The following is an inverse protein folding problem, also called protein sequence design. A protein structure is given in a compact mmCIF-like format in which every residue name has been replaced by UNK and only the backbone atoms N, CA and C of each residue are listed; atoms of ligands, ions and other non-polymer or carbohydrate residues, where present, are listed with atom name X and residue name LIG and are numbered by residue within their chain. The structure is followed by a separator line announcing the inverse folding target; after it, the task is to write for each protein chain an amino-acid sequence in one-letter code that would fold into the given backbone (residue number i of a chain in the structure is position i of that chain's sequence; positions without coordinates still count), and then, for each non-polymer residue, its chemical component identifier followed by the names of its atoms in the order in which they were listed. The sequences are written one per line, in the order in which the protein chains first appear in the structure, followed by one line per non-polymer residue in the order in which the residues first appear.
data_IF_191115635817
#
_entry.id   IF_191115635817
#
_cell.length_a   1.000
_cell.length_b   1.000
_cell.length_c   1.000
_cell.angle_alpha   90.00
_cell.angle_beta   90.00
_cell.angle_gamma   90.00
#
_symmetry.space_group_name_H-M   'P 1'
#
loop_
_entity.id
_entity.type
_entity.pdbx_description
1 polymer ?
#
# COMPACT_ATOMS: atom_id res chain seq x y z
N UNK A 1 -9.41 -1.24 -4.51
CA UNK A 1 -10.60 -0.47 -4.10
C UNK A 1 -10.59 0.19 -2.82
N UNK A 2 -10.24 1.17 -2.54
CA UNK A 2 -10.61 2.52 -1.54
C UNK A 2 -11.57 2.71 -1.13
N UNK A 3 -11.70 2.15 0.51
CA UNK A 3 -12.59 2.44 1.62
C UNK A 3 -14.15 3.41 1.22
N UNK A 4 -15.57 3.39 1.36
CA UNK A 4 -16.66 4.18 0.79
C UNK A 4 -16.56 5.14 1.57
N UNK A 5 -15.94 5.17 3.13
CA UNK A 5 -16.41 6.38 4.03
C UNK A 5 -15.14 7.45 3.57
N UNK A 6 -14.86 7.42 2.63
CA UNK A 6 -13.25 8.43 2.72
C UNK A 6 -14.17 9.63 1.17
N UNK A 7 -13.22 10.29 0.77
CA UNK A 7 -13.72 11.46 0.44
C UNK A 7 -12.03 12.09 0.03
N UNK A 8 -12.60 12.27 -1.59
CA UNK A 8 -10.98 13.23 -2.07
C UNK A 8 -10.97 14.86 -1.62
N UNK A 9 -10.33 15.74 -1.16
CA UNK A 9 -10.35 16.97 -1.17
C UNK A 9 -8.59 17.76 -1.68
N UNK A 10 -8.96 18.80 -1.87
CA UNK A 10 -7.62 19.54 -2.14
C UNK A 10 -6.46 19.69 -0.77
N UNK A 11 -5.30 19.39 -0.82
CA UNK A 11 -5.36 19.77 0.36
C UNK A 11 -4.40 21.04 0.45
N UNK A 12 -3.42 20.90 -0.28
CA UNK A 12 -2.92 22.03 -1.12
C UNK A 12 -1.91 22.38 -2.37
N UNK A 13 -0.97 23.43 -3.26
CA UNK A 13 -0.22 23.38 -4.28
C UNK A 13 1.20 22.44 -4.10
N UNK A 14 1.06 22.00 -3.37
CA UNK A 14 2.52 20.79 -2.79
C UNK A 14 2.38 19.63 -3.16
N UNK A 15 1.47 19.16 -2.12
CA UNK A 15 0.42 17.71 -1.73
C UNK A 15 -0.22 17.65 -3.12
N UNK A 16 -1.03 18.67 -3.19
CA UNK A 16 -2.24 18.31 -4.54
C UNK A 16 -3.41 17.74 -3.82
N UNK A 17 -3.75 17.04 -4.00
CA UNK A 17 -5.29 16.17 -3.31
C UNK A 17 -4.62 14.80 -2.33
N UNK A 18 -5.76 14.77 -1.77
CA UNK A 18 -5.72 13.92 -0.56
C UNK A 18 -6.98 13.28 -0.42
N UNK A 19 -6.73 12.07 0.47
CA UNK A 19 -8.09 11.04 1.26
C UNK A 19 -8.44 10.93 2.16
N UNK A 20 -10.04 11.74 2.86
CA UNK A 20 -10.02 11.67 3.99
C UNK A 20 -11.13 11.47 4.40
N UNK A 21 -11.30 10.81 5.73
CA UNK A 21 -12.69 9.80 6.26
C UNK A 21 -13.53 11.19 6.17
N UNK A 22 -14.66 10.05 5.97
CA UNK A 22 -16.20 10.95 6.04
C UNK A 22 -16.83 10.45 7.91
N UNK A 23 -16.30 9.59 7.96
CA UNK A 23 -17.25 8.79 9.08
C UNK A 23 -16.17 7.94 9.73
N UNK A 24 -16.53 7.70 10.79
CA UNK A 24 -15.37 6.97 11.89
C UNK A 24 -14.87 5.69 11.49
N UNK A 25 -13.72 5.23 11.37
CA UNK A 25 -12.84 4.23 10.17
C UNK A 25 -12.18 3.84 11.69
N UNK A 26 -12.79 2.79 12.34
CA UNK A 26 -11.84 2.00 13.79
C UNK A 26 -10.19 1.41 12.98
N UNK A 27 -10.04 0.81 14.27
CA UNK A 27 -8.27 0.64 13.92
C UNK A 27 -8.81 -1.24 13.62
N UNK A 28 -8.32 -1.59 12.60
CA UNK A 28 -8.16 -2.85 11.99
C UNK A 28 -9.09 -3.07 10.54
N UNK A 29 -10.02 -1.86 10.54
CA UNK A 29 -10.58 -1.90 8.95
C UNK A 29 -9.78 -1.77 7.90
N UNK A 30 -9.99 -2.63 7.17
CA UNK A 30 -9.46 -2.79 5.88
C UNK A 30 -9.69 -1.03 5.08
N UNK A 31 -8.56 -0.25 4.60
CA UNK A 31 -9.03 1.20 4.26
C UNK A 31 -8.52 0.68 2.29
N UNK A 32 -7.93 -0.10 2.23
CA UNK A 32 -7.60 -0.47 0.62
C UNK A 32 -7.55 -2.12 0.38
N UNK A 33 -7.89 -2.36 -0.68
CA UNK A 33 -8.02 -3.61 -1.82
C UNK A 33 -7.51 -4.02 -2.92
N UNK A 34 -6.49 -4.42 -3.02
CA UNK A 34 -5.78 -4.42 -5.02
C UNK A 34 -7.02 -5.58 -5.16
N UNK A 35 -8.16 -4.63 -6.38
CA UNK A 35 -8.70 -5.71 -6.85
C UNK A 35 -8.68 -5.78 -8.11
N UNK A 36 -9.17 -6.43 -8.87
CA UNK A 36 -9.67 -7.01 -10.38
C UNK A 36 -9.04 -5.47 -11.31
N UNK A 37 -9.49 -4.45 -11.10
CA UNK A 37 -9.90 -3.21 -11.79
C UNK A 37 -8.68 -2.36 -11.90
N UNK A 38 -7.34 -2.78 -11.30
CA UNK A 38 -6.35 -2.11 -10.79
C UNK A 38 -5.28 -2.33 -11.80
N UNK A 39 -4.91 -0.97 -12.42
CA UNK A 39 -4.34 -1.39 -13.53
C UNK A 39 -2.16 -1.33 -13.39
N UNK A 40 -2.28 -2.29 -14.15
CA UNK A 40 -0.80 -3.38 -13.67
C UNK A 40 0.26 -2.79 -15.12
N UNK A 41 1.18 -2.57 -14.80
CA UNK A 41 2.13 -2.38 -16.10
C UNK A 41 3.39 -2.91 -15.45
N UNK A 42 3.88 -3.81 -16.31
CA UNK A 42 5.69 -4.16 -16.07
C UNK A 42 6.22 -3.04 -16.36
N UNK A 43 7.65 -3.16 -16.28
CA UNK A 43 8.80 -2.24 -16.46
C UNK A 43 9.15 -1.83 -17.81
N UNK A 44 8.28 -3.26 -18.63
CA UNK A 44 8.57 -3.01 -20.14
C UNK A 44 7.34 -2.39 -20.32
N UNK A 45 6.12 -2.87 -19.86
CA UNK A 45 5.11 -1.87 -20.80
C UNK A 45 5.07 -0.28 -20.40
N UNK A 46 5.91 0.10 -19.12
CA UNK A 46 5.75 1.04 -18.71
C UNK A 46 6.72 1.78 -19.70
N UNK A 47 7.98 1.31 -19.94
CA UNK A 47 8.75 1.97 -20.86
C UNK A 47 8.56 1.82 -22.48
N UNK A 48 7.53 1.53 -22.57
CA UNK A 48 7.37 1.81 -23.84
C UNK A 48 5.97 2.46 -23.98
N UNK A 49 5.77 3.49 -23.03
CA UNK A 49 4.96 4.44 -22.86
C UNK A 49 5.48 5.89 -23.32
N UNK A 50 4.23 6.54 -23.85
CA UNK A 50 5.05 7.91 -23.98
C UNK A 50 5.30 9.00 -22.78
N UNK A 51 6.52 9.80 -22.93
CA UNK A 51 6.90 10.38 -22.03
C UNK A 51 6.07 11.03 -20.85
N UNK A 52 4.49 11.75 -21.52
CA UNK A 52 3.54 12.22 -20.54
C UNK A 52 2.68 11.11 -20.18
N UNK A 53 2.86 10.05 -20.26
CA UNK A 53 2.14 9.17 -19.55
C UNK A 53 3.16 8.43 -18.55
N UNK A 54 4.21 8.44 -18.63
CA UNK A 54 5.04 7.82 -18.14
C UNK A 54 5.18 8.88 -16.81
N UNK A 55 5.23 10.35 -16.44
CA UNK A 55 5.33 10.88 -15.78
C UNK A 55 3.44 11.10 -14.87
N UNK A 56 2.90 10.30 -15.45
CA UNK A 56 1.46 10.04 -14.53
C UNK A 56 1.49 9.20 -14.26
N UNK A 57 1.70 7.85 -14.45
CA UNK A 57 2.64 6.20 -13.89
C UNK A 57 3.32 7.00 -12.69
N UNK A 58 4.56 7.19 -13.09
CA UNK A 58 4.97 8.06 -11.74
C UNK A 58 5.07 9.09 -10.59
N UNK A 59 3.81 9.42 -11.12
CA UNK A 59 2.98 9.89 -9.77
C UNK A 59 2.08 9.43 -9.33
N UNK A 60 1.38 8.41 -10.07
CA UNK A 60 0.07 7.56 -9.66
C UNK A 60 0.01 6.44 -9.15
N UNK A 61 1.26 6.03 -9.13
CA UNK A 61 1.46 4.43 -9.36
C UNK A 61 2.17 4.17 -7.98
N UNK A 62 2.29 2.91 -7.23
CA UNK A 62 3.34 2.48 -6.56
C UNK A 62 4.30 1.12 -7.48
N UNK A 63 5.09 0.59 -7.04
CA UNK A 63 6.21 -0.79 -7.69
C UNK A 63 5.77 -1.94 -6.35
N UNK A 64 5.09 -2.33 -7.03
CA UNK A 64 5.17 -4.14 -6.18
C UNK A 64 5.87 -4.63 -6.39
N UNK A 65 5.77 -5.91 -5.34
CA UNK A 65 6.96 -6.93 -5.35
C UNK A 65 7.39 -7.91 -6.55
N UNK A 66 6.85 -7.28 -7.43
CA UNK A 66 6.83 -7.93 -8.93
C UNK A 66 7.79 -7.12 -9.62
N UNK A 67 7.79 -5.92 -9.13
CA UNK A 67 8.33 -4.73 -9.95
C UNK A 67 7.55 -4.47 -10.72
N UNK A 68 6.32 -4.65 -10.57
CA UNK A 68 4.88 -3.75 -11.60
C UNK A 68 4.31 -2.49 -10.89
N UNK A 69 4.55 -1.40 -11.47
CA UNK A 69 3.33 -0.02 -11.79
C UNK A 69 2.17 -0.53 -11.54
N UNK A 70 1.54 -0.20 -10.20
CA UNK A 70 0.58 0.02 -9.75
C UNK A 70 -0.56 1.01 -9.73
N UNK A 71 -0.97 1.27 -10.56
CA UNK A 71 -2.03 2.65 -10.92
C UNK A 71 -3.61 2.18 -10.24
N UNK A 72 -4.01 2.87 -9.37
CA UNK A 72 -5.41 2.97 -9.18
C UNK A 72 -6.56 3.44 -9.67
N UNK A 73 -6.92 2.45 -9.99
CA UNK A 73 -8.67 3.10 -11.29
C UNK A 73 -9.56 4.12 -10.48
N UNK A 74 -9.38 3.76 -8.98
CA UNK A 74 -10.37 4.71 -8.07
C UNK A 74 -9.56 5.70 -7.33
N UNK A 75 -10.10 6.59 -6.48
CA UNK A 75 -9.25 7.80 -5.93
C UNK A 75 -8.00 7.23 -4.55
N UNK A 76 -7.62 6.18 -4.76
CA UNK A 76 -6.84 5.55 -3.80
C UNK A 76 -5.58 6.07 -4.14
N UNK A 77 -4.86 6.24 -5.30
CA UNK A 77 -4.02 6.69 -5.92
C UNK A 77 -3.21 8.30 -5.20
N UNK A 78 -4.47 8.90 -4.68
CA UNK A 78 -4.38 10.03 -3.78
C UNK A 78 -4.04 9.78 -2.81
N UNK A 79 -3.98 8.70 -2.06
CA UNK A 79 -3.51 8.50 -0.54
C UNK A 79 -2.13 9.07 -0.56
N UNK A 80 -1.72 9.95 0.48
CA UNK A 80 -0.25 10.65 0.57
C UNK A 80 0.34 10.05 1.65
N UNK A 81 1.43 10.13 1.32
CA UNK A 81 2.65 9.78 2.63
C UNK A 81 2.31 10.50 3.97
N UNK A 82 2.54 9.83 4.82
CA UNK A 82 2.73 10.12 6.30
C UNK A 82 4.07 9.73 7.14
N UNK A 83 5.12 10.18 7.64
CA UNK A 83 5.74 9.68 8.65
C UNK A 83 5.34 8.84 9.71
N UNK A 84 3.96 9.52 9.98
CA UNK A 84 3.28 8.66 11.30
C UNK A 84 1.83 8.47 10.59
N UNK A 85 1.52 7.60 9.86
CA UNK A 85 0.20 7.29 8.79
C UNK A 85 -0.58 6.70 10.04
N UNK A 86 -1.47 6.47 9.65
CA UNK A 86 -2.95 5.59 9.94
C UNK A 86 -3.25 4.80 9.82
N UNK A 87 -2.84 4.42 8.50
CA UNK A 87 -2.95 3.21 7.69
C UNK A 87 -1.59 2.58 7.25
N UNK A 88 -1.34 1.26 6.68
CA UNK A 88 -0.15 0.57 6.59
C UNK A 88 -0.53 -0.44 5.28
N UNK A 89 -0.06 -0.60 4.50
CA UNK A 89 0.09 -1.70 3.66
C UNK A 89 0.68 -2.95 3.94
N UNK A 90 0.14 -3.89 4.10
CA UNK A 90 0.17 -4.98 4.60
C UNK A 90 1.32 -6.65 3.67
N UNK A 91 2.11 -7.02 4.00
CA UNK A 91 2.55 -8.46 3.08
C UNK A 91 1.26 -9.50 3.11
N UNK A 92 0.21 -9.24 3.17
CA UNK A 92 -0.99 -9.98 2.79
C UNK A 92 -1.60 -9.13 1.42
N UNK A 93 -1.00 -8.04 0.70
CA UNK A 93 -1.76 -7.44 -0.06
C UNK A 93 -3.25 -6.49 -0.38
N UNK A 94 -3.44 -6.29 1.40
CA UNK A 94 -4.26 -5.06 1.09
C UNK A 94 -3.65 -4.36 2.31
N UNK A 95 -4.42 -2.79 2.22
CA UNK A 95 -4.08 -1.59 3.32
C UNK A 95 -5.00 -1.78 4.46
N UNK A 96 -4.65 -1.48 5.48
CA UNK A 96 -5.48 -1.63 6.67
C UNK A 96 -4.96 -0.07 8.01
N UNK A 97 -6.23 0.06 8.54
CA UNK A 97 -6.13 1.35 9.67
C UNK A 97 -5.61 0.53 10.85
N UNK A 98 -4.11 1.40 11.07
CA UNK A 98 -3.13 0.95 12.46
C UNK A 98 -3.79 1.38 13.65
N UNK A 99 -4.40 2.29 13.70
CA UNK A 99 -4.66 3.44 14.80
C UNK A 99 -6.53 3.52 14.16
N UNK A 100 -7.53 3.92 15.31
CA UNK A 100 -8.64 4.91 14.82
C UNK A 100 -8.53 6.02 14.24
N UNK A 101 -9.70 5.85 12.97
CA UNK A 101 -9.18 7.36 12.09
C UNK A 101 -10.65 7.88 12.07
N UNK A 102 -10.65 9.34 12.47
CA UNK A 102 -12.03 9.90 12.78
C UNK A 102 -12.42 10.58 11.10
N UNK A 103 -13.39 11.53 11.27
CA UNK A 103 -14.14 12.24 10.19
C UNK A 103 -13.39 13.41 10.50
N UNK A 104 -12.77 13.53 8.84
CA UNK A 104 -11.96 14.66 8.75
C UNK A 104 -10.38 14.65 8.84
N UNK A 105 -9.84 13.19 9.25
CA UNK A 105 -8.38 12.79 9.17
C UNK A 105 -8.06 12.75 7.97
N UNK A 106 -6.94 12.96 7.34
CA UNK A 106 -6.62 12.35 6.03
C UNK A 106 -6.25 11.02 5.99
N UNK A 107 -6.29 9.90 5.07
CA UNK A 107 -6.46 8.60 5.16
C UNK A 107 -4.25 9.19 4.64
N UNK A 108 -3.45 8.02 5.04
CA UNK A 108 -2.23 8.54 4.57
C UNK A 108 -1.51 6.52 5.11
N UNK A 109 -0.47 6.80 3.93
CA UNK A 109 0.31 5.24 4.23
C UNK A 109 1.48 5.84 4.31
N UNK A 110 2.57 5.25 4.48
CA UNK A 110 4.27 4.87 4.48
C UNK A 110 4.67 4.73 3.20
N UNK A 111 5.10 5.60 2.41
CA UNK A 111 5.96 5.12 1.08
C UNK A 111 7.48 4.73 0.98
N UNK A 112 7.15 4.63 2.37
CA UNK A 112 9.07 3.69 2.24
C UNK A 112 8.59 2.35 2.05
N UNK A 113 7.23 1.57 2.08
CA UNK A 113 6.93 0.48 2.00
C UNK A 113 7.12 0.12 0.25
N UNK A 114 7.09 1.13 -0.61
CA UNK A 114 6.91 0.80 -1.70
C UNK A 114 8.18 0.85 -2.95
N UNK A 115 8.84 -0.24 -2.76
CA UNK A 115 10.06 0.17 -3.37
C UNK A 115 10.54 1.52 -4.56
N UNK A 116 10.48 2.52 -3.68
CA UNK A 116 11.01 3.78 -4.26
C UNK A 116 12.45 3.28 -5.30
N UNK A 117 12.22 3.73 -6.44
CA UNK A 117 13.56 3.99 -7.31
C UNK A 117 14.33 5.02 -6.57
N UNK A 118 13.74 6.33 -5.93
CA UNK A 118 14.78 7.26 -5.53
C UNK A 118 14.09 8.24 -4.39
N UNK A 119 15.04 8.34 -3.48
CA UNK A 119 14.34 9.09 -2.38
C UNK A 119 13.51 10.43 -2.51
N UNK A 120 12.88 10.96 -1.98
CA UNK A 120 12.50 12.32 -2.11
C UNK A 120 11.79 12.86 -0.85
N UNK A 121 12.23 14.71 -0.62
CA UNK A 121 11.98 15.38 0.47
C UNK A 121 10.74 15.20 1.13
N UNK A 122 10.11 14.89 2.15
CA UNK A 122 9.34 14.83 2.99
C UNK A 122 8.73 16.06 3.70
N UNK A 123 7.40 16.58 3.46
CA UNK A 123 6.71 17.64 4.10
C UNK A 123 5.19 17.28 4.59
N UNK A 124 5.15 16.06 5.49
CA UNK A 124 4.11 15.19 5.94
C UNK A 124 3.52 16.27 7.52
N UNK A 125 4.53 17.16 7.77
CA UNK A 125 3.85 17.64 9.15
C UNK A 125 4.02 16.93 9.81
N UNK A 126 4.16 15.62 10.03
CA UNK A 126 4.19 14.59 11.16
C UNK A 126 5.69 15.59 12.09
N UNK A 127 5.26 15.31 13.58
CA UNK A 127 6.21 15.63 14.27
C UNK A 127 7.15 14.99 14.76
N UNK A 128 6.83 13.68 14.18
CA UNK A 128 8.31 12.52 13.85
C UNK A 128 8.74 12.47 12.25
N UNK A 129 8.39 13.85 11.66
CA UNK A 129 8.48 13.24 10.35
C UNK A 129 10.12 13.33 9.96
N UNK A 130 10.62 12.06 8.97
CA UNK A 130 12.19 11.67 8.28
C UNK A 130 12.28 12.78 7.84
N UNK A 131 12.14 13.26 7.09
CA UNK A 131 12.49 14.90 6.63
C UNK A 131 12.55 14.10 4.86
N UNK A 132 12.96 12.40 5.06
CA UNK A 132 13.16 12.36 3.71
C UNK A 132 12.99 10.90 3.59
N UNK A 133 12.45 10.39 2.82
CA UNK A 133 12.03 9.10 2.39
C UNK A 133 12.97 8.58 1.73
N UNK A 134 13.12 6.97 1.15
CA UNK A 134 14.58 6.41 0.95
C UNK A 134 14.09 4.72 0.62
N UNK A 135 14.74 4.48 -0.95
CA UNK A 135 14.56 3.37 -1.22
C UNK A 135 15.08 2.28 0.04
N UNK A 136 15.66 2.20 0.59
CA UNK A 136 16.19 2.00 1.75
C UNK A 136 15.13 1.49 3.16
N UNK A 137 14.17 2.37 3.37
CA UNK A 137 13.59 2.32 4.17
C UNK A 137 12.68 1.46 4.67
N UNK A 138 12.18 0.60 3.79
CA UNK A 138 11.61 -0.90 3.52
C UNK A 138 12.72 -1.75 4.67
N UNK A 139 13.96 -2.02 4.02
CA UNK A 139 14.60 -2.23 5.19
C UNK A 139 15.20 -2.02 6.22
N UNK A 140 15.18 -0.65 6.77
CA UNK A 140 15.07 0.11 7.80
C UNK A 140 14.59 -0.17 8.69
N UNK A 141 12.55 -0.30 8.12
CA UNK A 141 11.69 0.10 9.45
C UNK A 141 10.77 -1.10 8.89
N UNK A 142 10.92 -2.12 8.26
CA UNK A 142 9.92 -3.23 8.37
C UNK A 142 9.29 -3.71 9.71
N UNK A 143 10.21 -3.43 10.93
CA UNK A 143 10.31 -4.75 12.20
C UNK A 143 9.06 -3.56 12.86
N UNK A 144 9.50 -1.86 12.84
CA UNK A 144 8.74 -1.50 13.41
C UNK A 144 7.14 -1.23 12.82
N UNK A 145 6.75 -1.95 11.46
CA UNK A 145 5.75 -2.14 10.62
C UNK A 145 4.97 -3.21 11.14
N UNK A 146 5.97 -4.24 11.15
CA UNK A 146 5.19 -5.46 11.62
C UNK A 146 4.44 -5.22 12.89
N UNK A 147 5.45 -4.87 14.05
CA UNK A 147 4.81 -4.21 15.19
C UNK A 147 3.27 -3.81 15.28
N UNK A 148 3.21 -2.80 14.38
CA UNK A 148 1.99 -1.67 14.42
C UNK A 148 0.82 -2.65 13.88
N UNK A 149 1.35 -3.27 12.42
CA UNK A 149 0.23 -4.36 11.66
C UNK A 149 -0.26 -5.16 12.34
N UNK A 150 0.60 -6.15 13.38
CA UNK A 150 -0.17 -7.40 14.21
C UNK A 150 -1.24 -7.15 15.15
N UNK A 151 -1.28 -6.19 16.03
CA UNK A 151 -2.24 -5.85 16.32
C UNK A 151 -3.05 -5.38 15.88
N UNK A 152 -3.20 -4.61 14.98
CA UNK A 152 -4.11 -4.16 13.97
C UNK A 152 -5.21 -5.26 12.99
N UNK A 153 -4.44 -6.27 12.91
CA UNK A 153 -4.61 -7.40 12.54
C UNK A 153 -5.73 -8.52 13.20
N UNK A 154 -5.36 -8.26 14.94
CA UNK A 154 -6.07 -9.05 14.94
C UNK A 154 -7.25 -8.44 15.91
N UNK A 155 -7.85 -7.67 14.91
CA UNK A 155 -9.27 -6.64 15.40
C UNK A 155 -9.39 -6.90 13.75
N UNK A 156 -9.75 -7.70 13.13
CA UNK A 156 -10.35 -7.94 11.55
C UNK A 156 -11.72 -8.28 11.48
N UNK A 157 -11.66 -9.38 12.96
CA UNK A 157 -12.74 -9.91 12.89
C UNK A 157 -14.02 -9.53 13.82
N UNK A 158 -13.22 -8.00 14.96
CA UNK A 158 -14.11 -7.46 15.51
C UNK A 158 -14.37 -6.14 14.98
N UNK A 159 -14.03 -5.88 14.14
CA UNK A 159 -14.84 -4.28 13.25
C UNK A 159 -15.78 -4.93 12.14
N UNK A 160 -16.47 -3.64 11.46
CA UNK A 160 -17.08 -4.34 10.03
C UNK A 160 -15.82 -3.91 8.70
N UNK A 161 -16.13 -5.37 8.16
CA UNK A 161 -15.14 -4.63 6.94
C UNK A 161 -15.73 -4.49 5.69
N UNK A 162 -15.82 -3.33 5.15
CA UNK A 162 -16.82 -3.09 3.75
C UNK A 162 -15.89 -3.60 2.78
N UNK A 163 -14.90 -3.16 2.65
CA UNK A 163 -14.18 -4.23 1.67
C UNK A 163 -13.77 -5.62 1.40
N UNK A 164 -14.30 -6.30 2.67
CA UNK A 164 -14.22 -7.76 2.61
C UNK A 164 -14.46 -8.69 1.46
N UNK A 165 -15.31 -8.16 1.02
CA UNK A 165 -16.23 -8.53 -0.15
C UNK A 165 -15.43 -8.57 -1.92
N UNK A 166 -14.26 -7.24 -1.89
CA UNK A 166 -13.85 -7.50 -3.08
C UNK A 166 -12.18 -8.20 -2.62
N UNK A 167 -11.61 -8.37 -1.31
CA UNK A 167 -10.79 -9.14 -1.36
C UNK A 167 -10.57 -10.55 -1.51
N UNK A 168 -9.35 -10.85 -2.14
CA UNK A 168 -9.13 -12.44 -2.68
C UNK A 168 -9.32 -13.25 -1.64
N UNK A 169 -10.08 -14.28 -2.18
CA UNK A 169 -10.54 -15.23 -1.00
C UNK A 169 -8.74 -16.24 -0.83
N UNK A 170 -7.86 -16.32 -1.65
CA UNK A 170 -6.72 -16.88 -1.05
C UNK A 170 -5.91 -16.08 -0.30
N UNK A 171 -5.94 -14.89 -0.49
CA UNK A 171 -5.35 -13.64 0.68
C UNK A 171 -6.21 -14.08 2.24
N UNK A 172 -7.66 -13.69 2.37
CA UNK A 172 -8.53 -14.20 3.08
C UNK A 172 -8.41 -15.01 4.12
N UNK A 173 -8.17 -16.68 3.17
CA UNK A 173 -7.84 -17.44 4.04
C UNK A 173 -6.15 -17.40 4.64
N UNK A 174 -5.18 -17.05 4.12
CA UNK A 174 -3.91 -16.48 4.58
C UNK A 174 -4.22 -15.85 5.89
N UNK A 175 -5.05 -14.60 6.10
CA UNK A 175 -5.12 -14.08 6.94
C UNK A 175 -5.65 -14.44 8.13
N UNK A 176 -6.88 -15.71 7.74
CA UNK A 176 -7.41 -16.30 8.94
C UNK A 176 -6.70 -17.41 9.53
N UNK A 177 -5.58 -17.78 8.73
CA UNK A 177 -4.62 -18.56 8.79
C UNK A 177 -3.91 -18.17 10.07
N UNK A 178 -3.57 -16.59 9.91
CA UNK A 178 -2.69 -16.17 10.89
C UNK A 178 -3.44 -15.74 12.53
N UNK A 179 -4.85 -15.56 12.15
CA UNK A 179 -5.55 -15.23 13.30
C UNK A 179 -5.44 -16.32 14.12
N UNK A 180 -5.74 -17.66 13.33
CA UNK A 180 -5.76 -18.85 14.42
C UNK A 180 -4.64 -19.13 15.07
N UNK A 181 -3.68 -19.35 14.58
CA UNK A 181 -2.59 -19.54 14.87
C UNK A 181 -0.61 -18.57 15.08
N UNK A 182 -1.09 -17.48 14.67
CA UNK A 182 -0.29 -16.65 15.11
C UNK A 182 1.54 -16.44 14.18
N UNK A 183 1.55 -17.50 14.05
CA UNK A 183 3.03 -18.58 13.38
C UNK A 183 3.22 -18.21 12.28
N UNK A 184 1.99 -17.59 11.47
CA UNK A 184 2.49 -17.63 9.83
C UNK A 184 2.32 -15.53 9.60
N UNK A 185 2.86 -15.13 10.28
CA UNK A 185 2.80 -13.48 9.78
C UNK A 185 3.34 -13.35 8.42
N UNK A 186 2.84 -12.68 7.81
CA UNK A 186 3.75 -12.31 6.48
C UNK A 186 3.68 -10.70 6.55
N UNK A 187 4.87 -10.47 6.84
CA UNK A 187 5.75 -9.58 7.44
C UNK A 187 6.02 -8.54 6.01
N UNK A 188 6.19 -7.24 6.14
CA UNK A 188 5.72 -6.11 5.04
C UNK A 188 7.37 -6.22 4.26
N UNK A 189 7.93 -7.56 4.22
CA UNK A 189 9.59 -7.34 3.37
C UNK A 189 8.86 -8.37 2.58
N UNK A 190 7.99 -8.98 2.57
CA UNK A 190 6.83 -9.53 1.01
C UNK A 190 6.94 -8.60 0.27
N UNK A 191 6.59 -7.62 0.43
CA UNK A 191 6.15 -6.39 -0.33
C UNK A 191 7.50 -5.99 -1.55
N UNK A 192 8.75 -6.07 -0.74
CA UNK A 192 10.18 -5.72 -1.48
C UNK A 192 10.40 -6.36 -2.43
N UNK A 193 10.92 -5.67 -3.50
CA UNK A 193 10.43 -5.92 -5.31
C UNK A 193 11.43 -6.97 -4.94
N UNK A 194 11.94 -7.95 -5.56
CA UNK A 194 13.22 -8.99 -5.14
C UNK A 194 13.60 -9.40 -6.62
N UNK A 195 14.54 -8.40 -7.50
CA UNK A 195 15.09 -9.06 -8.89
C UNK A 195 15.53 -10.24 -9.64
N UNK A 196 15.66 -11.00 -8.32
CA UNK A 196 16.14 -12.20 -8.21
C UNK A 196 15.00 -13.13 -8.38
N UNK A 197 13.83 -13.15 -8.02
CA UNK A 197 12.75 -13.91 -8.08
C UNK A 197 12.23 -13.37 -9.54
N UNK A 198 12.32 -12.40 -9.70
CA UNK A 198 11.68 -12.66 -11.31
C UNK A 198 12.31 -12.85 -12.89
N UNK A 199 13.74 -12.95 -12.51
CA UNK A 199 14.45 -13.66 -13.54
C UNK A 199 14.08 -15.04 -13.36
N UNK A 200 13.80 -15.65 -12.17
CA UNK A 200 13.78 -16.87 -12.19
C UNK A 200 12.46 -17.55 -13.13
N UNK A 201 11.39 -16.55 -12.31
CA UNK A 201 10.05 -17.04 -13.60
C UNK A 201 10.12 -16.73 -14.53
N UNK A 202 10.88 -15.68 -15.48
CA UNK A 202 10.89 -15.27 -16.68
C UNK A 202 11.35 -16.64 -17.90
N UNK A 203 13.20 -17.15 -16.64
CA UNK A 203 13.79 -18.30 -17.19
C UNK A 203 12.98 -19.98 -17.33
N UNK A 204 11.74 -19.65 -16.45
CA UNK A 204 10.94 -21.08 -16.52
C UNK A 204 10.10 -20.90 -17.74
N UNK A 205 9.57 -19.50 -18.11
CA UNK A 205 8.72 -19.29 -19.55
C UNK A 205 9.16 -19.53 -21.01
N UNK A 206 10.70 -19.53 -20.81
CA UNK A 206 11.41 -18.99 -22.39
C UNK A 206 12.11 -20.52 -22.18
N UNK A 207 12.07 -21.66 -21.41
CA UNK A 207 12.11 -22.89 -21.51
C UNK A 207 11.54 -23.88 -22.09
N UNK A 208 9.81 -23.17 -22.27
CA UNK A 208 8.71 -24.23 -23.13
C UNK A 208 8.41 -23.72 -23.79
N UNK A 209 9.39 -23.14 -24.99
CA UNK A 209 9.07 -23.21 -26.16
C UNK A 209 10.08 -23.89 -27.15
#
# INVERSE_FOLDING_TARGET
MLHPDTTLKFVNHVIGSGIFANEFIPKGTLTYVKDSLEIELSPTQFSHQDPAIQAVVDKYSYIDENGHYIVSWDNAKYINHCCDPNTISTGYGFEIAIRDIYPGDEITDDYGIFNLEQGFACECGSPNCRKRIMPEDLDNHYEKWDQIIKPALDEIENVQQPLLQFLDKGILNTVKDYLNNHHQFKSVQNLKFNKEKVYVLNSFYINKT
#
